data_IF_565012436759
#
_entry.id   IF_565012436759
#
_cell.length_a   1.000
_cell.length_b   1.000
_cell.length_c   1.000
_cell.angle_alpha   90.00
_cell.angle_beta   90.00
_cell.angle_gamma   90.00
#
_symmetry.space_group_name_H-M   'P 1'
#
loop_
_entity.id
_entity.type
_entity.pdbx_description
1 polymer ?
#
# COMPACT_ATOMS: atom_id res chain seq x y z
N UNK A 1 -22.80 18.54 6.34
CA UNK A 1 -21.33 18.04 5.74
C UNK A 1 -21.05 16.42 5.91
N UNK A 2 -21.03 15.67 4.83
CA UNK A 2 -20.92 14.14 5.00
C UNK A 2 -19.82 13.52 5.24
N UNK A 3 -19.75 12.75 6.69
CA UNK A 3 -18.92 12.10 7.26
C UNK A 3 -17.66 11.35 6.00
N UNK A 4 -16.67 11.06 6.34
CA UNK A 4 -15.47 10.39 5.21
C UNK A 4 -15.52 9.07 5.98
N UNK A 5 -15.66 8.45 7.16
CA UNK A 5 -15.43 7.54 7.59
C UNK A 5 -16.27 5.87 7.51
N UNK A 6 -17.45 6.51 7.19
CA UNK A 6 -18.52 5.13 7.01
C UNK A 6 -18.01 4.66 5.73
N UNK A 7 -17.56 3.16 5.62
CA UNK A 7 -17.55 2.52 4.40
C UNK A 7 -19.32 2.31 4.31
N UNK A 8 -19.24 2.65 3.48
CA UNK A 8 -20.86 2.82 2.57
C UNK A 8 -21.23 1.07 2.67
N UNK A 9 -22.06 1.29 3.65
CA UNK A 9 -22.66 -0.17 3.78
C UNK A 9 -23.50 -0.17 2.93
N UNK A 10 -23.46 0.01 1.29
CA UNK A 10 -24.64 -0.85 0.44
C UNK A 10 -25.18 -1.89 1.37
N UNK A 11 -26.41 -2.26 1.43
CA UNK A 11 -27.20 -3.59 1.44
C UNK A 11 -26.70 -4.00 0.18
N UNK A 12 -26.33 -5.33 0.26
CA UNK A 12 -25.91 -6.38 -0.83
C UNK A 12 -24.62 -7.06 -0.96
N UNK A 13 -24.05 -7.99 -1.46
CA UNK A 13 -22.87 -8.32 -1.93
C UNK A 13 -22.34 -7.37 -2.60
N UNK A 14 -21.04 -7.00 -1.52
CA UNK A 14 -19.43 -6.83 -2.38
C UNK A 14 -18.86 -7.18 -3.14
N UNK A 15 -18.90 -6.81 -4.63
CA UNK A 15 -17.85 -7.60 -5.38
C UNK A 15 -16.37 -6.94 -5.48
N UNK A 16 -15.53 -7.92 -5.80
CA UNK A 16 -14.10 -7.07 -6.24
C UNK A 16 -14.63 -6.41 -7.21
N UNK A 17 -13.59 -4.97 -7.44
CA UNK A 17 -13.93 -3.80 -8.74
C UNK A 17 -12.99 -4.79 -9.59
N UNK A 18 -13.33 -5.30 -10.76
CA UNK A 18 -12.82 -5.75 -11.80
C UNK A 18 -12.11 -4.66 -12.54
N UNK A 19 -12.31 -3.47 -12.10
CA UNK A 19 -11.56 -2.56 -13.04
C UNK A 19 -10.80 -1.78 -12.20
N UNK A 20 -10.01 -1.97 -10.85
CA UNK A 20 -8.93 -1.90 -9.97
C UNK A 20 -8.05 -3.53 -9.98
N UNK A 21 -7.56 -4.06 -11.34
CA UNK A 21 -6.89 -4.91 -11.18
C UNK A 21 -5.56 -5.05 -11.27
N UNK A 22 -5.39 -4.04 -9.36
CA UNK A 22 -3.78 -3.48 -10.19
C UNK A 22 -2.49 -4.85 -9.40
N UNK A 23 -3.17 -6.25 -8.90
CA UNK A 23 -2.77 -7.20 -8.98
C UNK A 23 -2.39 -8.32 -10.32
N UNK A 24 -3.13 -8.15 -11.23
CA UNK A 24 -3.10 -8.61 -12.44
C UNK A 24 -1.40 -8.23 -13.12
N UNK A 25 -0.99 -6.83 -12.80
CA UNK A 25 -0.23 -6.43 -13.80
C UNK A 25 1.03 -5.49 -13.31
N UNK A 26 1.42 -6.53 -13.20
CA UNK A 26 2.65 -6.46 -11.85
C UNK A 26 2.94 -6.17 -10.58
N UNK A 27 1.43 -6.62 -9.96
CA UNK A 27 1.83 -6.64 -8.57
C UNK A 27 2.83 -7.70 -7.92
N UNK A 28 2.66 -7.87 -6.67
CA UNK A 28 3.38 -8.63 -5.93
C UNK A 28 3.61 -10.06 -6.38
N UNK A 29 4.79 -10.91 -6.36
CA UNK A 29 4.97 -12.10 -7.13
C UNK A 29 5.31 -13.04 -5.71
N UNK A 30 4.80 -12.87 -4.73
CA UNK A 30 4.66 -13.29 -3.51
C UNK A 30 3.34 -12.59 -2.44
N UNK A 31 3.19 -13.42 -1.32
CA UNK A 31 1.54 -13.50 -0.89
C UNK A 31 2.25 -11.36 -0.01
N UNK A 32 1.52 -10.96 -0.17
CA UNK A 32 0.95 -9.85 0.57
C UNK A 32 0.91 -9.52 1.71
N UNK A 33 1.41 -8.94 2.99
CA UNK A 33 1.54 -9.18 3.72
C UNK A 33 1.01 -8.03 4.78
N UNK A 34 1.52 -6.78 4.25
CA UNK A 34 0.68 -5.45 4.99
C UNK A 34 0.19 -4.38 3.91
N UNK A 35 -0.93 -3.76 4.20
CA UNK A 35 -1.07 -3.16 3.53
C UNK A 35 -1.91 -1.66 4.20
N UNK A 36 -1.52 -0.56 3.72
CA UNK A 36 -1.46 0.49 4.28
C UNK A 36 -2.05 2.11 3.70
N UNK A 37 -2.71 2.89 4.10
CA UNK A 37 -3.57 4.43 3.46
C UNK A 37 -2.93 5.35 3.59
N UNK A 38 -2.38 6.25 2.57
CA UNK A 38 -1.86 7.15 2.75
C UNK A 38 -2.47 8.87 3.06
N UNK A 39 -2.11 9.62 4.18
CA UNK A 39 -3.43 11.01 4.04
C UNK A 39 -3.84 11.64 3.22
N UNK A 40 -3.56 11.25 1.83
CA UNK A 40 -4.24 11.43 0.60
C UNK A 40 -5.86 10.84 0.49
N UNK A 41 -6.02 9.94 0.74
CA UNK A 41 -6.99 9.31 0.92
C UNK A 41 -6.99 8.35 -0.83
N UNK A 42 -5.83 8.88 -1.49
CA UNK A 42 -6.24 8.36 -2.53
C UNK A 42 -4.74 7.45 -3.34
N UNK A 43 -3.86 7.18 -2.36
CA UNK A 43 -2.63 6.62 -2.08
C UNK A 43 -2.46 5.28 -0.97
N UNK A 44 -2.16 4.50 -2.26
CA UNK A 44 -2.48 2.99 -1.01
C UNK A 44 -0.74 2.42 -0.87
N UNK A 45 -0.15 1.70 0.14
CA UNK A 45 1.28 1.06 0.04
C UNK A 45 0.56 -0.25 0.40
N UNK A 46 1.48 -1.33 -0.27
CA UNK A 46 1.72 -2.67 -0.08
C UNK A 46 2.81 -3.41 -0.07
N UNK A 47 3.22 -4.30 0.92
CA UNK A 47 4.43 -4.81 1.23
C UNK A 47 3.98 -6.48 0.98
N UNK A 48 5.22 -7.30 0.76
CA UNK A 48 4.89 -8.85 0.29
C UNK A 48 6.62 -9.17 0.80
N UNK A 49 6.47 -10.87 0.76
CA UNK A 49 7.18 -11.44 0.78
C UNK A 49 8.26 -11.71 -0.50
N UNK A 50 7.94 -10.71 -1.36
CA UNK A 50 8.68 -10.85 -2.60
C UNK A 50 9.58 -9.55 -2.37
N UNK A 51 9.83 -9.12 -0.92
CA UNK A 51 10.61 -7.98 -0.58
C UNK A 51 10.82 -6.82 -1.09
N UNK A 52 9.64 -6.16 -1.85
CA UNK A 52 9.12 -5.14 -1.91
C UNK A 52 7.75 -4.74 -1.38
N UNK A 53 8.23 -3.27 -1.24
CA UNK A 53 6.88 -2.33 -1.17
C UNK A 53 6.39 -1.78 -2.41
N UNK A 54 5.04 -1.56 -2.94
CA UNK A 54 4.68 -0.96 -3.99
C UNK A 54 3.69 0.17 -3.42
N UNK A 55 3.46 1.01 -3.67
CA UNK A 55 3.00 2.59 -3.39
C UNK A 55 1.77 2.80 -4.98
N UNK A 56 0.64 2.79 -4.62
CA UNK A 56 -0.40 2.80 -5.70
C UNK A 56 -0.57 4.06 -6.34
N UNK A 57 -0.80 5.13 -6.85
CA UNK A 57 -1.70 5.78 -6.87
C UNK A 57 -3.11 5.55 -8.03
N UNK A 58 -4.16 5.15 -6.77
CA UNK A 58 -5.75 4.77 -6.96
C UNK A 58 -6.43 5.91 -7.85
N UNK A 59 -6.30 7.28 -8.12
CA UNK A 59 -6.86 8.08 -9.20
C UNK A 59 -6.54 7.85 -10.43
N UNK A 60 -5.18 7.22 -10.55
CA UNK A 60 -4.86 7.00 -11.75
C UNK A 60 -4.33 5.56 -11.81
N UNK A 61 -5.20 4.91 -11.18
CA UNK A 61 -5.28 3.72 -11.15
C UNK A 61 -4.32 2.55 -11.47
N UNK A 62 -2.46 2.83 -10.99
CA UNK A 62 -1.15 2.58 -11.32
C UNK A 62 0.09 2.42 -10.40
N UNK A 63 0.48 1.38 -10.76
CA UNK A 63 1.84 1.83 -9.02
C UNK A 63 2.54 3.19 -9.75
N UNK A 64 2.68 3.80 -8.80
CA UNK A 64 3.79 4.90 -8.73
C UNK A 64 4.86 4.71 -8.60
N UNK A 65 5.09 4.01 -7.31
CA UNK A 65 6.25 2.88 -6.94
C UNK A 65 6.90 1.87 -6.39
N UNK A 66 8.18 1.64 -6.53
CA UNK A 66 8.22 0.37 -6.19
C UNK A 66 9.45 0.13 -5.44
N UNK A 67 9.43 -0.03 -4.68
CA UNK A 67 10.53 0.15 -3.38
C UNK A 67 11.42 -1.09 -3.04
N UNK A 68 12.62 -1.59 -3.17
CA UNK A 68 13.47 -2.72 -3.23
C UNK A 68 14.74 -2.73 -2.07
N UNK A 69 14.47 -1.88 -1.34
CA UNK A 69 15.64 -2.18 -0.25
C UNK A 69 15.66 -2.87 0.56
N UNK A 70 14.52 -3.76 1.09
CA UNK A 70 14.33 -4.84 1.96
C UNK A 70 15.13 -6.01 1.33
N UNK A 71 16.09 -7.01 1.84
CA UNK A 71 16.10 -8.38 1.29
C UNK A 71 16.06 -9.05 1.46
N UNK A 72 14.81 -9.80 2.26
CA UNK A 72 13.83 -10.36 2.82
C UNK A 72 12.23 -10.15 2.35
N UNK A 73 11.72 -10.55 2.56
CA UNK A 73 10.12 -10.31 2.99
C UNK A 73 9.70 -9.27 3.95
N UNK A 74 8.99 -8.41 3.70
CA UNK A 74 8.33 -7.75 4.25
C UNK A 74 7.13 -7.41 5.01
N UNK A 75 7.21 -7.52 6.07
CA UNK A 75 5.55 -7.76 6.98
C UNK A 75 4.87 -6.66 7.31
N UNK A 76 5.81 -5.53 7.91
CA UNK A 76 4.71 -4.61 8.07
C UNK A 76 4.86 -3.29 6.95
N UNK A 77 4.00 -2.39 6.99
CA UNK A 77 3.69 -1.19 6.57
C UNK A 77 2.77 -0.14 7.53
N UNK A 78 3.75 1.21 8.21
CA UNK A 78 3.20 2.02 8.91
C UNK A 78 3.18 3.15 8.19
N UNK A 79 2.36 4.45 7.72
CA UNK A 79 1.90 5.85 7.56
C UNK A 79 2.31 6.54 8.53
N UNK A 80 2.91 7.47 8.08
CA UNK A 80 3.29 8.60 9.63
C UNK A 80 2.25 9.26 8.90
N UNK A 81 1.09 10.68 8.89
CA UNK A 81 0.54 11.66 8.48
C UNK A 81 1.40 12.76 8.65
N UNK A 82 2.00 12.87 9.73
CA UNK A 82 2.35 14.08 10.15
C UNK A 82 3.55 14.42 9.67
N UNK A 83 4.56 13.55 8.50
CA UNK A 83 5.37 13.75 8.00
C UNK A 83 5.70 13.41 6.31
N UNK A 84 4.74 12.55 6.63
CA UNK A 84 3.91 12.24 4.85
C UNK A 84 4.73 10.80 4.45
N UNK A 85 5.31 10.33 5.95
CA UNK A 85 6.53 8.94 5.69
C UNK A 85 5.84 7.76 5.74
N UNK A 86 6.35 6.93 4.86
CA UNK A 86 6.03 5.20 4.89
C UNK A 86 7.45 4.78 5.84
N UNK A 87 6.52 3.93 6.62
CA UNK A 87 7.81 2.98 7.40
C UNK A 87 7.03 1.44 7.20
N UNK A 88 8.45 1.13 7.07
CA UNK A 88 8.66 -0.74 6.48
C UNK A 88 9.35 -1.05 7.10
N UNK A 89 9.06 -2.45 7.60
CA UNK A 89 9.72 -3.74 8.19
C UNK A 89 9.58 -5.20 7.53
N UNK A 90 10.85 -5.68 7.71
CA UNK A 90 10.74 -7.23 7.49
C UNK A 90 11.20 -8.64 8.19
N UNK A 91 11.41 -9.57 7.98
CA UNK A 91 12.50 -10.46 7.82
C UNK A 91 14.03 -9.84 7.43
N UNK A 92 14.43 -9.08 7.41
CA UNK A 92 16.13 -8.86 7.40
C UNK A 92 16.38 -7.60 8.30
N UNK A 93 15.40 -7.94 9.22
CA UNK A 93 15.86 -7.04 10.38
C UNK A 93 16.36 -5.53 10.55
N UNK A 94 16.18 -4.92 9.45
CA UNK A 94 15.82 -3.52 9.00
C UNK A 94 14.68 -2.61 8.46
N UNK A 95 14.68 -1.79 9.41
CA UNK A 95 13.14 -0.80 9.26
C UNK A 95 13.94 0.11 7.85
N UNK A 96 13.19 0.57 6.76
CA UNK A 96 13.38 1.50 5.81
C UNK A 96 12.08 2.62 6.24
N UNK A 97 12.72 3.93 6.02
CA UNK A 97 11.80 5.13 6.40
C UNK A 97 12.04 5.79 4.95
N UNK A 98 10.77 5.40 4.14
CA UNK A 98 10.59 6.40 2.85
C UNK A 98 9.86 7.74 3.04
N UNK A 99 10.69 8.75 2.53
CA UNK A 99 10.76 10.00 2.54
C UNK A 99 10.27 10.78 1.39
N UNK A 100 9.15 11.35 0.76
CA UNK A 100 9.10 11.63 -0.71
C UNK A 100 9.71 13.18 -0.83
N UNK A 101 10.12 13.66 0.43
CA UNK A 101 11.06 14.83 0.17
C UNK A 101 12.44 14.64 0.42
N UNK A 102 13.26 13.58 0.32
CA UNK A 102 14.61 12.95 0.38
C UNK A 102 15.10 13.08 -1.02
#
# INVERSE_FOLDING_TARGET
>A
ITDPAHVRLTEGTLKPDKTFDLCKAGGHTKAVQSICWMANMMSMATASMDCKVIVYDLVLKKRAHVLTQHNKGVVFLQYCPKNHMLLSGGFDSFICIWDPGA
#
